data_IF_894603350737
#
_entry.id   IF_894603350737
#
_cell.length_a   1.000
_cell.length_b   1.000
_cell.length_c   1.000
_cell.angle_alpha   90.00
_cell.angle_beta   90.00
_cell.angle_gamma   90.00
#
_symmetry.space_group_name_H-M   'P 1'
#
loop_
_entity.id
_entity.type
_entity.pdbx_description
1 polymer ?
#
# COMPACT_ATOMS: atom_id res chain seq x y z
N UNK A 1 -0.73 28.71 -5.61
CA UNK A 1 -0.81 27.65 -5.19
C UNK A 1 0.46 26.75 -4.89
N UNK A 2 0.52 26.00 -3.08
CA UNK A 2 1.96 25.55 -2.97
C UNK A 2 1.92 24.04 -4.04
N UNK A 3 3.07 23.72 -4.25
CA UNK A 3 3.16 22.52 -5.16
C UNK A 3 3.98 21.05 -3.79
N UNK A 4 2.98 20.29 -4.24
CA UNK A 4 3.35 18.87 -3.44
C UNK A 4 4.49 18.30 -4.32
N UNK A 5 5.36 18.07 -3.76
CA UNK A 5 6.46 16.77 -4.32
C UNK A 5 6.08 15.01 -3.75
N UNK A 6 5.99 14.58 -5.01
CA UNK A 6 5.63 13.27 -5.26
C UNK A 6 6.41 12.39 -5.66
N UNK A 7 6.28 11.13 -5.74
CA UNK A 7 7.20 10.02 -6.90
C UNK A 7 6.09 9.06 -6.71
N UNK A 8 6.21 7.86 -7.85
CA UNK A 8 5.38 6.67 -7.45
C UNK A 8 6.27 5.53 -7.30
N UNK A 9 6.07 4.69 -6.68
CA UNK A 9 7.02 3.70 -6.81
C UNK A 9 6.42 2.44 -5.79
N UNK A 10 7.16 1.21 -5.96
CA UNK A 10 6.86 -0.15 -5.81
C UNK A 10 7.44 0.15 -4.12
N UNK A 11 7.25 -0.52 -3.24
CA UNK A 11 7.58 -0.87 -1.71
C UNK A 11 7.68 -2.33 -1.61
N UNK A 12 8.70 -2.67 -1.53
CA UNK A 12 9.28 -4.36 -0.75
C UNK A 12 8.27 -4.59 0.57
N UNK A 13 7.76 -5.52 0.71
CA UNK A 13 6.86 -6.08 1.76
C UNK A 13 8.17 -6.10 3.03
N UNK A 14 7.69 -5.54 4.18
CA UNK A 14 8.16 -5.44 5.33
C UNK A 14 9.50 -6.47 5.78
N UNK A 15 9.60 -7.82 5.11
CA UNK A 15 10.48 -9.04 5.31
C UNK A 15 11.68 -8.56 4.31
N UNK A 16 11.39 -8.24 3.18
CA UNK A 16 12.66 -7.71 1.92
C UNK A 16 13.34 -6.09 2.42
N UNK A 17 12.25 -5.50 3.34
CA UNK A 17 12.50 -4.01 3.32
C UNK A 17 13.64 -4.47 4.33
N UNK A 18 13.16 -5.03 5.17
CA UNK A 18 14.16 -5.26 6.14
C UNK A 18 15.43 -5.64 6.02
N UNK A 19 15.84 -6.56 5.26
CA UNK A 19 16.96 -6.95 4.56
C UNK A 19 17.79 -6.12 3.78
N UNK A 20 16.94 -5.00 3.29
CA UNK A 20 17.65 -4.19 2.18
C UNK A 20 18.03 -3.22 3.28
N UNK A 21 17.31 -2.78 4.25
CA UNK A 21 17.65 -2.04 5.23
C UNK A 21 19.16 -2.26 5.87
N UNK A 22 19.01 -3.62 6.28
CA UNK A 22 20.52 -3.99 6.91
C UNK A 22 21.66 -3.65 5.64
N UNK A 23 21.15 -3.92 4.32
CA UNK A 23 22.37 -4.02 3.74
C UNK A 23 22.78 -2.12 3.57
N UNK A 24 21.57 -1.65 3.68
CA UNK A 24 21.88 0.00 3.40
C UNK A 24 22.70 0.43 4.54
N UNK A 25 22.43 -0.23 5.80
CA UNK A 25 23.18 0.07 7.67
C UNK A 25 24.72 -0.31 7.07
N UNK A 26 24.71 -1.18 6.32
CA UNK A 26 26.14 -1.86 6.27
C UNK A 26 27.15 -0.66 5.38
N UNK A 27 26.05 -0.25 4.12
CA UNK A 27 27.24 1.08 3.51
C UNK A 27 26.92 2.30 3.76
N UNK A 28 26.39 2.64 5.30
CA UNK A 28 26.54 3.73 6.19
C UNK A 28 25.99 4.98 4.89
N UNK A 29 24.58 5.34 4.60
CA UNK A 29 24.13 6.83 3.59
C UNK A 29 23.18 7.25 4.41
N UNK A 30 23.42 8.40 5.29
CA UNK A 30 22.30 9.07 5.95
C UNK A 30 21.33 9.36 4.68
N UNK A 31 21.13 9.64 3.83
CA UNK A 31 20.42 10.47 2.78
C UNK A 31 19.10 9.27 2.48
N UNK A 32 19.94 8.10 2.49
CA UNK A 32 18.74 7.00 1.99
C UNK A 32 18.64 5.95 2.70
N UNK A 33 18.83 6.07 4.80
CA UNK A 33 18.63 5.80 5.37
C UNK A 33 16.72 5.94 5.68
N UNK A 34 16.46 6.91 5.93
CA UNK A 34 15.38 7.21 5.85
C UNK A 34 14.02 7.04 5.18
N UNK A 35 14.61 6.46 3.58
CA UNK A 35 13.56 6.62 2.89
C UNK A 35 13.23 5.19 2.41
N UNK A 36 12.36 4.73 2.39
CA UNK A 36 11.77 3.19 2.27
C UNK A 36 12.11 3.31 0.94
N UNK A 37 12.70 1.47 1.26
CA UNK A 37 13.01 0.71 0.05
C UNK A 37 12.50 0.73 -1.02
N UNK A 38 12.74 0.77 -2.24
CA UNK A 38 11.38 1.03 -2.96
C UNK A 38 11.86 0.91 -4.58
N UNK A 39 11.40 0.66 -5.43
CA UNK A 39 11.87 0.84 -6.91
C UNK A 39 10.76 1.83 -7.64
N UNK A 40 11.48 2.76 -7.90
CA UNK A 40 11.12 3.90 -8.57
C UNK A 40 9.78 3.31 -9.95
N UNK A 41 8.47 4.10 -9.66
CA UNK A 41 8.04 3.83 -11.20
C UNK A 41 7.89 5.43 -11.68
N UNK A 42 7.49 6.40 -11.08
CA UNK A 42 7.77 7.60 -11.26
C UNK A 42 8.69 8.68 -10.82
N UNK A 43 10.06 9.19 -11.08
CA UNK A 43 10.32 9.95 -10.71
C UNK A 43 9.89 11.25 -9.78
N UNK A 44 10.68 11.75 -8.75
CA UNK A 44 10.02 13.05 -7.76
C UNK A 44 9.24 13.74 -8.98
N UNK A 45 8.14 14.52 -8.92
CA UNK A 45 7.61 15.63 -9.47
C UNK A 45 7.17 16.33 -8.23
N UNK A 46 7.17 17.86 -8.67
CA UNK A 46 6.07 19.11 -8.16
C UNK A 46 4.81 18.59 -8.73
N UNK A 47 3.79 18.96 -7.50
CA UNK A 47 2.26 18.70 -8.35
C UNK A 47 1.29 19.61 -7.97
N UNK A 48 0.83 20.74 -8.30
CA UNK A 48 -0.29 21.11 -7.81
C UNK A 48 -1.40 20.34 -7.41
N UNK A 49 -2.88 20.74 -6.53
CA UNK A 49 -3.80 19.80 -6.08
C UNK A 49 -4.57 19.04 -7.27
N UNK A 50 -5.03 19.62 -7.86
CA UNK A 50 -5.81 19.40 -9.23
C UNK A 50 -5.04 18.71 -10.28
N UNK A 51 -3.66 18.52 -10.63
CA UNK A 51 -2.80 17.71 -10.95
C UNK A 51 -2.30 16.07 -10.10
N UNK A 52 -2.32 16.76 -8.80
CA UNK A 52 -2.60 15.60 -7.52
C UNK A 52 -3.61 14.65 -7.83
N UNK A 53 -4.98 15.48 -7.70
CA UNK A 53 -6.03 14.33 -8.02
C UNK A 53 -6.34 13.54 -9.38
N UNK A 54 -5.64 14.34 -10.27
CA UNK A 54 -5.44 13.60 -11.81
C UNK A 54 -4.91 12.49 -11.66
N UNK A 55 -4.40 12.56 -10.97
CA UNK A 55 -2.52 11.58 -10.45
C UNK A 55 -3.06 10.29 -9.76
N UNK A 56 -4.14 10.43 -8.91
CA UNK A 56 -4.41 9.48 -7.72
C UNK A 56 -5.54 8.67 -9.22
N UNK A 57 -6.21 9.16 -9.54
CA UNK A 57 -7.30 8.87 -11.11
C UNK A 57 -6.25 8.26 -11.67
N UNK A 58 -5.79 8.38 -12.57
CA UNK A 58 -4.92 7.46 -13.22
C UNK A 58 -4.43 6.05 -12.32
N UNK A 59 -3.87 6.64 -11.28
CA UNK A 59 -3.14 5.42 -10.61
C UNK A 59 -4.04 4.51 -10.20
N UNK A 60 -5.46 4.70 -9.70
CA UNK A 60 -6.31 4.08 -9.74
C UNK A 60 -6.69 3.12 -11.00
N UNK A 61 -7.12 3.94 -12.06
CA UNK A 61 -6.86 3.22 -13.37
C UNK A 61 -6.24 2.02 -13.92
N UNK A 62 -4.94 2.63 -13.60
CA UNK A 62 -3.60 1.51 -13.88
C UNK A 62 -3.56 0.26 -13.43
N UNK A 63 -3.78 0.40 -11.73
CA UNK A 63 -4.07 -0.39 -11.18
C UNK A 63 -4.92 -1.73 -11.09
N UNK A 64 -6.60 -0.89 -11.51
CA UNK A 64 -7.44 -2.33 -11.45
C UNK A 64 -6.79 -3.18 -12.98
N UNK A 65 -6.04 -2.58 -13.82
CA UNK A 65 -5.91 -3.34 -15.22
C UNK A 65 -4.82 -3.99 -14.89
N UNK A 66 -3.94 -4.03 -13.82
CA UNK A 66 -2.68 -4.71 -13.39
C UNK A 66 -3.11 -6.00 -12.94
N UNK A 67 -1.70 -6.90 -13.08
CA UNK A 67 -2.23 -8.29 -12.36
C UNK A 67 -0.83 -7.94 -11.37
N UNK A 68 -1.29 -9.00 -10.79
CA UNK A 68 0.50 -9.31 -10.25
C UNK A 68 1.01 -9.52 -10.67
N UNK A 69 2.65 -9.43 -10.08
CA UNK A 69 3.74 -10.59 -10.57
C UNK A 69 4.80 -10.15 -9.88
N UNK A 70 5.97 -11.38 -10.15
CA UNK A 70 6.76 -11.54 -9.67
C UNK A 70 8.27 -10.55 -9.98
N UNK A 71 8.86 -10.07 -9.03
CA UNK A 71 10.25 -9.92 -9.11
C UNK A 71 11.02 -9.97 -8.11
N UNK A 72 12.43 -10.25 -8.59
CA UNK A 72 13.67 -10.46 -7.68
C UNK A 72 14.46 -9.40 -7.49
N UNK A 73 15.43 -9.54 -6.73
CA UNK A 73 15.98 -8.43 -5.81
C UNK A 73 17.81 -8.73 -5.83
N UNK A 74 18.57 -8.27 -6.52
CA UNK A 74 20.10 -9.03 -6.48
C UNK A 74 20.52 -9.02 -7.63
N UNK A 75 21.85 -9.65 -8.01
CA UNK A 75 22.50 -9.24 -6.74
C UNK A 75 23.09 -7.79 -6.91
N UNK A 76 24.10 -7.42 -5.74
CA UNK A 76 24.41 -5.71 -6.11
C UNK A 76 24.99 -5.21 -7.11
N UNK A 77 24.17 -4.13 -7.89
CA UNK A 77 25.16 -3.70 -9.07
C UNK A 77 25.39 -2.49 -9.25
N UNK A 78 26.41 -1.62 -9.99
CA UNK A 78 26.30 -0.38 -9.18
C UNK A 78 26.37 0.48 -11.34
N UNK A 79 25.90 2.17 -11.46
CA UNK A 79 25.84 2.71 -12.14
C UNK A 79 27.17 2.93 -12.82
N UNK A 80 28.15 3.05 -12.01
CA UNK A 80 29.25 3.46 -12.45
C UNK A 80 29.89 2.56 -13.80
N UNK A 81 31.27 4.01 -15.20
CA UNK A 81 31.18 4.89 -14.53
C UNK A 81 30.31 6.13 -14.81
N UNK A 82 29.22 6.19 -14.94
CA UNK A 82 28.27 6.86 -15.36
C UNK A 82 27.35 7.69 -13.92
N UNK A 83 27.33 6.36 -13.18
CA UNK A 83 26.93 7.36 -12.05
C UNK A 83 27.22 6.19 -10.95
N UNK A 84 28.29 6.80 -10.20
CA UNK A 84 28.60 6.28 -8.77
C UNK A 84 27.42 5.83 -7.49
N UNK A 85 26.64 5.15 -7.99
CA UNK A 85 25.19 4.40 -7.41
C UNK A 85 24.85 3.03 -7.15
N UNK A 86 25.06 2.60 -5.82
CA UNK A 86 25.08 1.46 -5.36
C UNK A 86 23.60 0.95 -5.83
N UNK A 87 23.13 -0.31 -6.65
CA UNK A 87 21.52 -0.75 -6.15
C UNK A 87 21.41 -2.29 -6.29
N UNK A 88 20.51 -3.07 -5.91
CA UNK A 88 19.98 -3.94 -5.72
C UNK A 88 19.53 -4.01 -7.37
N UNK A 89 20.27 -5.22 -8.27
CA UNK A 89 19.52 -5.07 -9.81
C UNK A 89 18.44 -5.71 -9.43
N UNK A 90 17.23 -5.22 -10.55
CA UNK A 90 15.65 -6.77 -10.36
C UNK A 90 15.68 -7.60 -11.51
N UNK A 91 15.48 -8.48 -11.63
CA UNK A 91 14.99 -9.56 -12.52
C UNK A 91 13.27 -10.19 -11.78
N UNK A 92 13.30 -11.05 -13.05
CA UNK A 92 11.39 -11.55 -12.96
C UNK A 92 10.66 -11.07 -13.98
N UNK A 93 9.80 -10.63 -13.39
CA UNK A 93 8.70 -9.88 -14.38
C UNK A 93 9.00 -8.65 -15.21
N UNK A 94 10.07 -8.63 -15.32
CA UNK A 94 10.22 -6.97 -15.44
C UNK A 94 9.76 -6.70 -16.92
N UNK A 95 9.51 -7.30 -17.87
CA UNK A 95 8.50 -7.33 -18.62
C UNK A 95 7.33 -6.48 -18.56
N UNK A 96 6.47 -6.77 -17.46
CA UNK A 96 5.41 -6.31 -16.21
C UNK A 96 4.94 -5.32 -15.78
N UNK A 97 6.45 -5.01 -15.16
CA UNK A 97 7.13 -3.57 -14.80
C UNK A 97 7.18 -2.59 -15.87
N UNK A 98 7.50 -3.02 -16.76
CA UNK A 98 7.73 -2.43 -18.00
C UNK A 98 6.68 -1.53 -18.24
N UNK A 99 5.67 -2.65 -18.53
CA UNK A 99 3.77 -2.68 -19.15
C UNK A 99 3.57 -1.42 -18.01
N UNK A 100 3.63 -1.76 -16.63
CA UNK A 100 3.03 -0.87 -15.83
C UNK A 100 3.42 0.15 -15.52
N UNK A 101 4.99 0.93 -16.14
CA UNK A 101 5.17 2.24 -15.71
C UNK A 101 5.03 2.82 -17.42
N UNK A 102 4.48 2.18 -18.30
CA UNK A 102 4.74 3.34 -19.44
C UNK A 102 3.01 3.41 -19.94
N UNK A 103 2.06 2.56 -18.66
CA UNK A 103 0.62 3.50 -18.44
C UNK A 103 0.47 4.01 -17.31
N UNK A 104 1.68 4.54 -16.87
CA UNK A 104 2.31 5.52 -15.90
C UNK A 104 2.51 6.94 -16.56
N UNK A 105 3.01 6.74 -17.86
CA UNK A 105 3.61 7.80 -18.93
C UNK A 105 2.36 8.39 -19.48
N UNK A 106 1.78 9.03 -18.90
CA UNK A 106 0.16 10.16 -19.05
C UNK A 106 0.33 11.57 -18.18
N UNK A 107 -0.25 12.31 -18.38
CA UNK A 107 -0.89 13.67 -17.62
C UNK A 107 -0.60 13.38 -16.46
N UNK A 108 -0.33 14.04 -15.25
CA UNK A 108 0.48 14.77 -14.95
C UNK A 108 1.62 14.90 -15.33
N UNK A 109 1.77 13.34 -14.98
CA UNK A 109 3.58 12.63 -14.79
C UNK A 109 4.31 12.61 -15.99
N UNK A 110 3.80 12.73 -17.38
CA UNK A 110 4.60 12.59 -18.55
C UNK A 110 5.57 13.11 -18.79
N UNK A 111 6.73 12.57 -18.69
CA UNK A 111 8.04 13.64 -19.19
C UNK A 111 9.01 12.85 -19.84
N UNK A 112 9.91 13.89 -20.93
CA UNK A 112 10.71 12.85 -21.40
C UNK A 112 11.54 12.58 -20.55
N UNK A 113 12.44 11.28 -20.65
CA UNK A 113 13.08 10.42 -20.12
C UNK A 113 14.62 11.39 -21.17
N UNK A 114 15.49 11.06 -19.77
CA UNK A 114 17.34 11.59 -20.04
C UNK A 114 17.64 10.36 -20.44
N UNK A 115 17.64 9.32 -19.67
CA UNK A 115 18.18 7.95 -19.57
C UNK A 115 16.74 6.82 -19.45
N UNK A 116 17.15 5.95 -20.24
CA UNK A 116 16.45 4.50 -20.59
C UNK A 116 15.94 3.95 -19.10
N UNK A 117 15.15 3.80 -18.54
CA UNK A 117 14.27 3.22 -17.60
C UNK A 117 15.59 1.86 -17.07
N UNK A 118 15.86 2.06 -16.33
CA UNK A 118 16.72 0.67 -15.27
C UNK A 118 15.90 0.40 -14.17
N UNK A 119 15.64 -0.68 -14.34
CA UNK A 119 14.53 -1.25 -12.62
C UNK A 119 15.95 -1.50 -11.81
N UNK A 120 15.52 -0.85 -10.76
CA UNK A 120 16.30 -0.88 -9.59
C UNK A 120 15.73 -0.55 -8.18
N UNK A 121 16.64 -1.28 -7.00
CA UNK A 121 16.18 -0.64 -5.79
C UNK A 121 17.46 -0.14 -5.27
N UNK A 122 17.64 1.64 -5.07
CA UNK A 122 19.59 2.32 -5.02
C UNK A 122 19.53 1.88 -3.35
N UNK A 123 20.64 1.30 -3.11
CA UNK A 123 21.58 1.34 -1.79
C UNK A 123 22.38 2.18 -1.28
N UNK A 124 23.36 2.43 -2.01
CA UNK A 124 23.25 4.21 -1.60
C UNK A 124 23.86 4.73 -2.89
N UNK A 125 24.22 5.77 -3.08
CA UNK A 125 24.44 7.22 -4.11
C UNK A 125 25.82 7.43 -3.36
N UNK A 126 26.75 8.57 -4.70
CA UNK A 126 28.02 9.08 -4.70
C UNK A 126 28.67 8.17 -3.82
N UNK A 127 28.81 6.91 -4.17
CA UNK A 127 29.72 6.31 -3.70
C UNK A 127 31.45 6.13 -3.84
N UNK A 128 32.24 6.38 -3.15
CA UNK A 128 34.26 6.59 -3.06
C UNK A 128 34.60 5.31 -4.46
N UNK A 129 35.20 5.74 -5.70
CA UNK A 129 35.15 4.99 -6.86
C UNK A 129 36.06 3.47 -6.03
N UNK A 130 36.54 3.80 -5.13
CA UNK A 130 37.80 2.64 -4.85
C UNK A 130 36.63 1.93 -3.68
N UNK A 131 35.29 2.28 -3.37
CA UNK A 131 34.57 1.19 -2.31
C UNK A 131 33.39 0.60 -3.59
N UNK A 132 33.11 0.84 -4.56
CA UNK A 132 32.22 0.37 -5.42
C UNK A 132 32.96 -1.38 -5.76
N UNK A 133 33.65 -1.61 -6.05
CA UNK A 133 34.14 -3.01 -6.00
C UNK A 133 33.81 -4.00 -5.20
N UNK A 134 34.37 -3.75 -3.53
CA UNK A 134 34.09 -4.31 -2.41
C UNK A 134 32.73 -4.16 -2.37
N UNK A 135 32.12 -3.49 -2.28
CA UNK A 135 30.28 -3.43 -2.20
C UNK A 135 29.46 -4.11 -3.05
N UNK A 136 29.99 -4.15 -5.10
CA UNK A 136 29.63 -4.80 -4.92
C UNK A 136 29.41 -6.22 -4.66
N UNK A 137 30.92 -6.71 -4.12
CA UNK A 137 30.76 -7.84 -3.20
C UNK A 137 29.84 -8.47 -2.20
N UNK A 138 29.26 -7.45 -1.54
CA UNK A 138 28.32 -7.48 -0.31
C UNK A 138 27.16 -8.66 -0.26
N UNK A 139 26.37 -8.70 -1.62
CA UNK A 139 25.65 -9.70 -1.97
C UNK A 139 25.91 -10.20 -3.50
N UNK A 140 25.92 -11.45 -3.34
CA UNK A 140 26.18 -12.30 -5.17
C UNK A 140 24.88 -13.08 -5.79
N UNK A 141 23.91 -13.23 -4.80
CA UNK A 141 22.98 -13.85 -4.96
C UNK A 141 21.52 -12.12 -4.75
N UNK A 142 20.31 -13.41 -5.22
CA UNK A 142 19.19 -12.54 -4.26
C UNK A 142 18.45 -12.62 -3.43
N UNK A 143 17.74 -11.76 -3.22
CA UNK A 143 16.95 -11.85 -1.78
C UNK A 143 15.62 -12.57 -2.57
N UNK A 144 15.01 -13.16 -1.06
CA UNK A 144 13.85 -13.53 -1.39
C UNK A 144 12.82 -12.94 -2.64
N UNK A 145 12.07 -13.32 -2.83
CA UNK A 145 11.24 -13.32 -4.22
C UNK A 145 9.83 -12.03 -4.05
N UNK A 146 9.70 -11.43 -4.88
CA UNK A 146 8.72 -10.24 -3.90
C UNK A 146 7.72 -10.44 -5.09
N UNK A 147 6.43 -10.61 -4.54
CA UNK A 147 5.01 -10.55 -5.45
C UNK A 147 4.46 -8.89 -4.97
N UNK A 148 4.51 -8.69 -5.93
CA UNK A 148 4.29 -7.17 -6.20
C UNK A 148 2.78 -7.15 -6.77
N UNK A 149 1.67 -6.61 -6.18
CA UNK A 149 0.46 -7.05 -5.75
C UNK A 149 0.32 -5.10 -5.46
N UNK A 150 1.06 -4.33 -5.64
CA UNK A 150 0.23 -2.55 -5.32
C UNK A 150 1.84 -2.03 -5.72
N UNK A 151 1.08 -0.65 -5.66
CA UNK A 151 1.91 0.71 -5.71
C UNK A 151 1.46 1.46 -5.18
N UNK A 152 2.28 2.70 -4.89
CA UNK A 152 2.72 3.68 -4.21
C UNK A 152 2.52 4.89 -4.89
N UNK A 153 1.74 5.70 -4.02
CA UNK A 153 2.37 7.35 -4.78
C UNK A 153 2.18 8.16 -3.43
N UNK A 154 3.96 8.37 -3.54
CA UNK A 154 4.76 8.99 -1.86
C UNK A 154 4.83 10.58 -2.01
N UNK A 155 5.09 11.33 -1.02
CA UNK A 155 5.06 12.40 -0.79
C UNK A 155 5.84 12.52 0.24
N UNK A 156 7.63 13.78 -0.35
CA UNK A 156 8.30 14.74 0.32
C UNK A 156 7.79 15.23 1.23
N UNK A 157 7.73 15.00 2.87
CA UNK A 157 7.76 16.32 3.86
C UNK A 157 8.82 16.79 4.49
N UNK A 158 9.41 17.62 3.86
CA UNK A 158 10.40 18.26 4.59
C UNK A 158 10.64 18.79 5.46
N UNK A 159 9.17 19.28 6.10
CA UNK A 159 9.04 19.58 7.62
C UNK A 159 9.64 18.52 8.85
N UNK A 160 9.69 17.30 8.06
CA UNK A 160 9.64 15.98 8.89
C UNK A 160 11.41 16.40 9.26
N UNK A 161 11.87 15.91 10.77
CA UNK A 161 12.92 16.08 11.05
C UNK A 161 13.74 14.14 11.21
N UNK A 162 14.16 13.89 10.51
CA UNK A 162 14.67 14.47 9.16
C UNK A 162 13.54 14.37 8.37
N UNK A 163 13.88 15.27 7.58
CA UNK A 163 13.10 15.32 5.70
C UNK A 163 12.76 13.80 5.62
N UNK A 164 11.48 13.36 4.70
CA UNK A 164 11.78 11.80 4.83
C UNK A 164 10.54 11.76 3.57
N UNK A 165 10.11 10.74 2.82
CA UNK A 165 9.34 10.27 1.90
C UNK A 165 8.38 9.37 2.58
N UNK A 166 7.14 9.87 2.69
CA UNK A 166 5.94 9.19 3.42
C UNK A 166 4.80 8.74 2.27
N UNK A 167 4.40 7.39 2.15
CA UNK A 167 3.07 6.48 1.15
C UNK A 167 1.97 7.85 1.71
N UNK A 168 0.96 8.07 0.67
CA UNK A 168 -0.23 9.15 1.01
C UNK A 168 -1.16 8.34 0.29
N UNK A 169 -0.98 7.22 -0.68
CA UNK A 169 -1.79 6.43 -1.42
C UNK A 169 -1.17 5.29 -1.38
N UNK A 170 -2.26 3.90 -1.21
CA UNK A 170 -2.16 2.55 -2.28
C UNK A 170 -3.04 2.14 -2.81
N UNK A 171 -2.37 1.61 -4.71
CA UNK A 171 -2.91 1.17 -5.18
C UNK A 171 -2.83 -0.37 -5.39
N UNK A 172 -3.76 -1.40 -4.71
CA UNK A 172 -3.76 -2.33 -5.06
C UNK A 172 -3.92 -3.01 -6.72
N UNK A 173 -3.74 -4.06 -7.43
CA UNK A 173 -3.45 -4.47 -8.75
C UNK A 173 -4.40 -5.30 -8.25
N UNK A 174 -5.46 -5.50 -7.81
CA UNK A 174 -6.33 -6.15 -7.80
C UNK A 174 -8.06 -5.65 -8.62
N UNK A 175 -9.06 -6.42 -9.23
CA UNK A 175 -9.51 -5.55 -9.63
C UNK A 175 -10.93 -5.34 -8.80
N UNK A 176 -11.33 -3.93 -8.64
CA UNK A 176 -12.16 -3.59 -7.31
C UNK A 176 -13.57 -4.44 -7.94
N UNK A 177 -13.84 -4.45 -6.46
CA UNK A 177 -15.30 -5.59 -6.50
C UNK A 177 -15.99 -4.55 -6.43
N UNK A 178 -17.45 -4.03 -6.99
CA UNK A 178 -17.97 -3.68 -7.40
C UNK A 178 -19.36 -4.16 -6.82
N UNK A 179 -20.04 -3.74 -5.93
CA UNK A 179 -20.81 -3.60 -4.95
C UNK A 179 -22.31 -3.03 -5.39
N UNK A 180 -23.48 -3.33 -5.89
CA UNK A 180 -24.64 -3.05 -5.88
C UNK A 180 -25.93 -3.09 -5.64
N UNK A 181 -26.18 -2.60 -4.24
CA UNK A 181 -28.01 -2.65 -4.22
C UNK A 181 -28.34 -1.24 -4.20
N UNK A 182 -29.84 -1.41 -5.16
CA UNK A 182 -30.78 0.05 -5.04
C UNK A 182 -29.33 1.02 -5.91
N UNK A 183 -28.98 0.77 -6.66
CA UNK A 183 -28.42 1.79 -7.89
C UNK A 183 -27.04 2.35 -7.00
N UNK A 184 -26.22 1.36 -6.22
CA UNK A 184 -25.25 2.20 -5.48
C UNK A 184 -23.87 1.43 -5.63
N UNK A 185 -22.96 1.86 -6.89
CA UNK A 185 -21.88 1.14 -6.66
C UNK A 185 -20.76 1.72 -6.17
N UNK A 186 -20.42 0.54 -5.17
CA UNK A 186 -19.35 0.88 -4.70
C UNK A 186 -17.91 0.09 -4.68
N UNK A 187 -16.51 1.18 -4.87
CA UNK A 187 -15.14 0.65 -5.19
C UNK A 187 -15.05 -0.29 -3.47
N UNK A 188 -14.84 -1.27 -4.01
CA UNK A 188 -13.89 -1.67 -2.71
C UNK A 188 -12.57 -2.14 -2.69
N UNK A 189 -11.39 -1.82 -1.61
CA UNK A 189 -10.35 -1.87 -1.82
C UNK A 189 -9.65 -2.43 -0.50
N UNK A 190 -8.82 -3.46 -0.66
CA UNK A 190 -7.74 -3.56 0.84
C UNK A 190 -6.78 -3.06 0.48
N UNK A 191 -6.49 -2.50 2.06
CA UNK A 191 -5.45 -1.53 1.95
C UNK A 191 -4.62 -1.71 3.02
N UNK A 192 -3.00 -1.69 3.49
CA UNK A 192 -2.26 -1.39 4.52
C UNK A 192 -1.98 -0.62 5.20
N UNK A 193 -2.73 0.93 3.91
CA UNK A 193 -1.91 2.38 4.48
C UNK A 193 -2.98 2.88 4.94
N UNK A 194 -3.22 3.36 6.16
CA UNK A 194 -4.24 4.50 6.42
C UNK A 194 -4.30 6.20 5.46
N UNK A 195 -4.82 5.99 4.59
CA UNK A 195 -4.42 7.25 3.61
C UNK A 195 -5.26 8.28 4.31
N UNK A 196 -4.60 9.99 3.95
CA UNK A 196 -4.97 11.01 4.72
C UNK A 196 -6.76 11.17 4.93
N UNK A 197 -7.26 10.53 3.14
CA UNK A 197 -9.27 10.86 3.68
C UNK A 197 -9.61 9.91 4.67
N UNK A 198 -8.83 8.49 4.52
CA UNK A 198 -9.47 7.53 5.48
C UNK A 198 -9.69 7.80 6.84
N UNK A 199 -8.18 8.50 7.51
CA UNK A 199 -7.45 8.94 8.38
C UNK A 199 -9.01 10.31 8.75
N UNK A 200 -9.29 11.22 8.03
CA UNK A 200 -10.09 12.04 7.99
C UNK A 200 -11.62 11.60 8.56
N UNK A 201 -12.23 10.64 8.04
CA UNK A 201 -13.31 9.57 7.90
C UNK A 201 -13.14 9.13 8.84
N UNK A 202 -12.45 8.48 9.73
CA UNK A 202 -12.31 8.05 10.78
C UNK A 202 -12.26 8.92 12.35
N UNK A 203 -11.60 10.32 12.14
CA UNK A 203 -11.45 11.29 13.12
C UNK A 203 -13.06 12.13 12.81
N UNK A 204 -13.73 12.38 11.83
CA UNK A 204 -14.97 13.08 12.09
C UNK A 204 -16.48 11.63 12.50
N UNK A 205 -16.27 10.35 12.06
CA UNK A 205 -17.29 9.96 12.63
C UNK A 205 -16.39 8.36 13.30
N UNK A 206 -15.34 8.29 14.16
CA UNK A 206 -14.73 7.36 14.66
C UNK A 206 -15.09 7.18 16.35
N UNK A 207 -14.69 6.07 16.54
CA UNK A 207 -14.73 5.86 18.52
C UNK A 207 -13.41 7.02 18.59
N UNK A 208 -13.26 7.35 19.48
CA UNK A 208 -11.73 7.94 19.95
C UNK A 208 -11.22 7.00 20.60
N UNK A 209 -12.17 5.99 21.50
CA UNK A 209 -11.61 5.43 22.53
C UNK A 209 -10.49 3.83 21.87
N UNK A 210 -10.01 3.53 20.33
CA UNK A 210 -9.44 2.72 19.76
C UNK A 210 -7.91 3.12 19.77
N UNK A 211 -7.33 1.99 19.44
CA UNK A 211 -5.59 2.20 19.88
C UNK A 211 -5.31 2.92 18.49
N UNK A 212 -4.02 3.55 18.42
CA UNK A 212 -3.18 4.22 17.11
C UNK A 212 -2.93 3.10 16.38
N UNK A 213 -4.07 3.58 14.88
CA UNK A 213 -4.11 2.03 14.52
C UNK A 213 -2.31 2.04 13.39
N UNK A 214 -1.43 2.71 13.91
CA UNK A 214 -0.35 2.89 13.40
C UNK A 214 0.32 1.84 14.37
N UNK A 215 0.21 1.40 15.43
CA UNK A 215 1.19 0.57 16.20
C UNK A 215 0.89 -0.56 16.15
N UNK A 216 0.22 -1.51 15.34
CA UNK A 216 -0.10 -2.33 14.71
C UNK A 216 1.21 -2.94 13.65
N UNK A 217 1.71 -4.47 14.23
CA UNK A 217 2.47 -4.82 13.17
C UNK A 217 2.10 -5.19 11.77
N UNK A 218 0.66 -5.42 11.42
CA UNK A 218 0.16 -5.52 10.36
C UNK A 218 -1.20 -5.10 9.79
N UNK A 219 -1.29 -3.48 9.67
CA UNK A 219 -2.65 -3.12 9.80
C UNK A 219 -3.56 -3.68 8.15
N UNK A 220 -4.77 -3.89 8.26
CA UNK A 220 -5.72 -4.53 7.01
C UNK A 220 -6.78 -3.12 7.27
N UNK A 221 -6.74 -2.73 6.32
CA UNK A 221 -7.71 -1.93 6.17
C UNK A 221 -8.71 -2.52 4.78
N UNK A 222 -9.94 -2.28 5.03
CA UNK A 222 -11.15 -2.29 3.42
C UNK A 222 -11.81 -0.46 3.57
N UNK A 223 -11.49 -0.03 2.59
CA UNK A 223 -12.03 1.50 2.19
C UNK A 223 -13.22 0.97 1.04
N UNK A 224 -14.47 1.86 1.31
CA UNK A 224 -15.52 1.83 0.48
C UNK A 224 -15.14 2.92 -0.34
N UNK A 225 -15.55 3.08 -1.64
CA UNK A 225 -15.06 4.65 -2.38
C UNK A 225 -16.28 4.28 -3.06
N UNK A 226 -17.09 5.89 -3.73
CA UNK A 226 -18.23 5.66 -4.69
C UNK A 226 -17.45 5.97 -6.19
N UNK A 227 -18.02 4.67 -7.16
CA UNK A 227 -17.73 4.76 -8.33
C UNK A 227 -17.19 5.75 -8.87
N UNK A 228 -18.05 6.40 -8.97
CA UNK A 228 -18.37 8.04 -9.67
C UNK A 228 -18.20 8.98 -9.10
N UNK A 229 -17.26 9.10 -7.77
CA UNK A 229 -16.68 9.86 -6.99
C UNK A 229 -15.36 9.27 -6.16
N UNK A 230 -14.66 9.14 -7.40
CA UNK A 230 -13.07 8.35 -6.51
C UNK A 230 -12.19 8.82 -5.63
N UNK A 231 -11.64 8.76 -4.52
CA UNK A 231 -10.56 9.45 -4.13
C UNK A 231 -11.26 10.36 -2.47
N UNK A 232 -12.85 9.66 -2.36
CA UNK A 232 -13.35 10.07 -1.26
C UNK A 232 -14.19 9.15 -0.85
N UNK A 233 -13.41 8.52 0.09
CA UNK A 233 -14.27 7.43 1.37
C UNK A 233 -15.51 7.52 1.83
N UNK A 234 -16.56 6.88 1.75
CA UNK A 234 -17.86 6.95 2.14
C UNK A 234 -18.09 5.90 3.60
N UNK A 235 -17.09 4.72 3.42
CA UNK A 235 -16.30 3.58 4.84
C UNK A 235 -15.47 3.14 4.65
N UNK A 236 -14.96 2.26 5.81
CA UNK A 236 -13.77 2.30 5.90
C UNK A 236 -14.09 1.30 7.41
N UNK A 237 -13.26 -0.13 6.62
CA UNK A 237 -13.09 -1.15 8.16
C UNK A 237 -11.86 -1.13 8.33
N UNK A 238 -11.41 -1.28 9.55
CA UNK A 238 -9.96 -1.02 9.98
C UNK A 238 -9.78 -2.37 11.36
N UNK A 239 -8.63 -2.92 10.77
CA UNK A 239 -8.09 -3.31 12.49
C UNK A 239 -6.59 -4.36 12.21
N UNK A 240 -6.34 -4.60 12.47
CA UNK A 240 -5.30 -5.86 12.75
C UNK A 240 -5.16 -7.28 12.08
N UNK A 241 -3.93 -8.08 11.46
CA UNK A 241 -3.86 -9.23 11.40
C UNK A 241 -2.67 -9.73 11.58
N UNK A 242 -2.72 -11.11 12.37
CA UNK A 242 -1.54 -11.20 13.29
C UNK A 242 -2.00 -13.11 12.67
N UNK A 243 -0.83 -13.77 12.91
CA UNK A 243 -0.64 -15.51 12.58
C UNK A 243 -2.02 -15.89 13.41
N UNK A 244 -2.96 -16.02 13.14
CA UNK A 244 -4.08 -17.09 12.94
C UNK A 244 -5.48 -16.48 13.52
N UNK A 245 -5.52 -15.09 13.80
CA UNK A 245 -6.47 -14.02 14.08
C UNK A 245 -6.34 -12.96 13.59
N UNK A 246 -7.46 -12.06 13.01
CA UNK A 246 -7.87 -11.02 12.95
C UNK A 246 -8.72 -9.99 13.82
N UNK A 247 -7.79 -8.88 14.21
CA UNK A 247 -9.27 -8.06 14.86
C UNK A 247 -9.32 -6.62 14.04
N UNK A 248 -11.31 -6.72 13.95
CA UNK A 248 -11.64 -5.50 13.60
C UNK A 248 -12.15 -4.27 14.55
N UNK A 249 -11.01 -3.38 14.76
CA UNK A 249 -10.97 -2.10 15.36
C UNK A 249 -11.96 -1.31 14.99
N UNK A 250 -12.14 -1.10 13.49
CA UNK A 250 -13.49 -0.02 13.83
C UNK A 250 -13.97 -0.23 12.63
N UNK A 251 -15.27 0.03 12.11
CA UNK A 251 -16.18 -0.19 11.43
C UNK A 251 -16.83 1.92 11.38
N UNK A 252 -16.41 2.43 10.01
CA UNK A 252 -17.56 3.81 9.90
C UNK A 252 -18.07 3.61 8.95
N UNK A 253 -18.77 4.66 8.52
CA UNK A 253 -19.71 4.70 6.99
C UNK A 253 -20.31 6.30 7.56
N UNK A 254 -19.63 6.92 6.46
CA UNK A 254 -20.53 8.04 6.73
C UNK A 254 -21.59 8.65 6.73
N UNK A 255 -22.13 9.26 7.88
CA UNK A 255 -23.66 9.75 7.92
C UNK A 255 -24.67 9.82 6.67
N UNK A 256 -24.50 10.46 5.65
CA UNK A 256 -24.99 10.33 4.12
C UNK A 256 -25.17 9.56 3.91
N UNK A 257 -24.46 8.19 3.98
CA UNK A 257 -24.50 7.24 3.21
C UNK A 257 -24.83 5.87 4.31
N UNK A 258 -25.41 5.99 5.44
CA UNK A 258 -25.83 5.17 6.06
C UNK A 258 -27.28 4.36 5.99
N UNK A 259 -27.46 3.80 6.50
CA UNK A 259 -28.63 2.35 5.55
C UNK A 259 -29.16 1.92 4.12
N UNK A 260 -27.82 2.35 3.09
CA UNK A 260 -27.22 1.69 2.23
C UNK A 260 -26.92 0.21 2.10
N UNK A 261 -26.44 0.02 3.28
CA UNK A 261 -26.33 -1.65 3.40
C UNK A 261 -24.90 -1.49 3.29
N UNK A 262 -23.61 -0.29 2.51
CA UNK A 262 -22.33 -0.34 2.58
C UNK A 262 -21.46 -0.82 3.63
N UNK A 263 -21.67 -0.45 4.95
CA UNK A 263 -20.95 -1.48 6.26
C UNK A 263 -21.10 -2.50 6.05
N UNK A 264 -22.08 -3.08 5.70
CA UNK A 264 -22.10 -4.40 6.05
C UNK A 264 -21.16 -4.83 4.73
N UNK A 265 -21.43 -4.65 3.53
CA UNK A 265 -20.34 -5.08 2.80
C UNK A 265 -18.70 -5.01 2.64
N UNK A 266 -18.61 -3.57 3.06
CA UNK A 266 -17.29 -3.21 3.77
C UNK A 266 -16.57 -4.16 4.99
N UNK A 267 -17.29 -4.43 6.02
CA UNK A 267 -17.58 -5.32 6.92
C UNK A 267 -17.02 -6.73 6.01
N UNK A 268 -17.94 -7.10 5.95
CA UNK A 268 -18.05 -8.80 5.17
C UNK A 268 -16.67 -8.62 3.91
N UNK A 269 -16.19 -7.68 3.18
CA UNK A 269 -15.12 -7.51 2.19
C UNK A 269 -13.98 -7.80 3.54
N UNK A 270 -13.48 -6.71 4.27
CA UNK A 270 -12.84 -7.13 5.55
C UNK A 270 -12.37 -8.56 5.59
N UNK A 271 -13.64 -9.13 6.73
CA UNK A 271 -13.30 -10.62 6.38
C UNK A 271 -13.03 -11.50 5.73
N UNK A 272 -13.18 -11.53 4.44
CA UNK A 272 -12.99 -12.18 3.14
C UNK A 272 -11.68 -12.19 3.15
N UNK A 273 -11.26 -10.63 3.27
CA UNK A 273 -9.23 -10.26 3.20
C UNK A 273 -8.72 -11.26 4.42
N UNK A 274 -9.24 -10.92 5.59
CA UNK A 274 -8.78 -11.56 6.94
C UNK A 274 -8.87 -13.36 6.88
N UNK A 275 -9.88 -13.88 6.00
CA UNK A 275 -9.55 -14.97 6.34
C UNK A 275 -8.67 -16.15 5.26
N UNK A 276 -8.33 -14.84 3.77
CA UNK A 276 -7.23 -15.50 2.81
C UNK A 276 -5.91 -15.22 3.58
N UNK A 277 -5.91 -14.64 4.75
CA UNK A 277 -4.30 -14.68 5.74
C UNK A 277 -4.41 -16.17 6.63
N UNK A 278 -5.63 -16.66 6.24
CA UNK A 278 -6.10 -18.01 7.58
C UNK A 278 -6.15 -17.49 8.71
N UNK A 279 -7.01 -16.25 8.86
CA UNK A 279 -6.83 -15.61 9.88
C UNK A 279 -8.48 -15.54 10.96
N UNK A 280 -8.90 -15.87 12.00
CA UNK A 280 -10.21 -16.00 13.07
C UNK A 280 -10.38 -14.87 12.76
N UNK A 281 -11.59 -14.23 12.49
CA UNK A 281 -12.26 -12.59 13.12
C UNK A 281 -12.43 -12.44 13.74
N UNK A 282 -12.24 -11.63 14.76
CA UNK A 282 -12.75 -10.84 16.32
C UNK A 282 -12.85 -9.29 15.87
N UNK A 283 -14.27 -9.38 16.48
CA UNK A 283 -15.11 -8.07 16.22
C UNK A 283 -15.18 -7.85 17.89
N UNK A 284 -15.15 -6.69 18.27
CA UNK A 284 -15.46 -6.28 19.70
C UNK A 284 -16.74 -5.09 19.39
N UNK A 285 -18.25 -5.78 19.42
CA UNK A 285 -18.97 -4.63 19.13
C UNK A 285 -19.54 -3.96 20.14
N UNK A 286 -19.78 -2.79 20.19
CA UNK A 286 -20.86 -2.12 20.95
C UNK A 286 -22.12 -3.68 21.39
N UNK A 287 -22.54 -2.87 22.39
CA UNK A 287 -23.55 -3.72 23.09
C UNK A 287 -24.85 -3.80 22.49
N UNK A 288 -24.90 -2.86 21.48
CA UNK A 288 -26.19 -2.83 20.44
C UNK A 288 -26.38 -3.19 19.10
N UNK A 289 -24.88 -3.71 18.63
CA UNK A 289 -24.35 -4.34 17.72
C UNK A 289 -24.37 -5.50 17.57
N UNK A 290 -24.22 -6.49 18.51
CA UNK A 290 -24.18 -8.00 18.89
C UNK A 290 -24.89 -8.51 17.82
N UNK A 291 -26.48 -8.05 18.38
CA UNK A 291 -27.19 -9.21 17.57
C UNK A 291 -27.47 -8.67 16.00
N UNK A 292 -27.08 -7.80 15.59
CA UNK A 292 -26.92 -7.81 14.08
C UNK A 292 -25.92 -8.41 13.35
N UNK A 293 -24.75 -8.08 14.36
CA UNK A 293 -23.23 -9.39 13.71
C UNK A 293 -24.01 -11.06 13.60
N UNK A 294 -24.33 -11.26 14.61
CA UNK A 294 -25.18 -12.84 15.25
C UNK A 294 -25.82 -13.03 13.58
N UNK A 295 -26.71 -12.18 13.02
CA UNK A 295 -27.09 -12.14 11.68
C UNK A 295 -26.59 -12.28 10.88
N UNK A 296 -25.42 -11.50 10.75
CA UNK A 296 -24.72 -11.70 9.52
C UNK A 296 -23.20 -13.11 9.77
N UNK A 297 -23.65 -14.09 10.75
CA UNK A 297 -22.56 -15.16 10.66
C UNK A 297 -21.50 -15.03 11.81
N UNK A 298 -21.96 -13.99 13.18
CA UNK A 298 -20.70 -13.89 14.01
C UNK A 298 -21.69 -15.02 15.29
N UNK A 299 -20.46 -15.34 15.69
CA UNK A 299 -20.47 -16.38 17.45
C UNK A 299 -20.00 -15.19 18.27
N UNK A 300 -21.09 -15.40 19.50
CA UNK A 300 -20.34 -14.59 20.46
C UNK A 300 -20.01 -15.32 21.79
N UNK A 301 -18.18 -14.83 22.27
CA UNK A 301 -17.17 -15.61 22.32
C UNK A 301 -17.26 -14.69 23.62
N UNK A 302 -17.73 -14.09 25.00
CA UNK A 302 -18.03 -13.26 25.94
C UNK A 302 -18.51 -11.77 25.42
N UNK A 303 -17.19 -11.07 25.50
CA UNK A 303 -17.53 -9.97 25.18
C UNK A 303 -17.01 -9.54 23.72
N UNK A 304 -16.57 -10.70 22.68
CA UNK A 304 -16.32 -10.79 21.33
C UNK A 304 -17.21 -11.37 20.46
N UNK A 305 -17.09 -10.58 19.32
CA UNK A 305 -18.08 -11.79 18.20
C UNK A 305 -16.89 -12.52 16.98
N UNK A 306 -16.73 -13.56 16.89
CA UNK A 306 -15.84 -14.57 16.82
C UNK A 306 -16.77 -14.75 15.38
N UNK A 307 -15.65 -15.29 14.22
CA UNK A 307 -16.17 -15.47 12.92
C UNK A 307 -14.92 -16.61 11.81
N UNK A 308 -15.30 -17.75 11.78
CA UNK A 308 -14.68 -18.88 11.59
C UNK A 308 -15.36 -18.74 9.62
N UNK A 309 -14.41 -18.34 9.09
CA UNK A 309 -14.02 -18.25 7.76
C UNK A 309 -13.62 -19.30 7.17
N UNK A 310 -14.35 -20.28 6.64
CA UNK A 310 -13.95 -21.60 5.71
C UNK A 310 -13.49 -21.18 4.38
N UNK A 311 -12.10 -21.52 4.50
CA UNK A 311 -11.51 -21.37 2.91
C UNK A 311 -11.74 -22.25 2.45
N UNK A 312 -12.84 -22.80 1.52
CA UNK A 312 -12.58 -23.73 0.43
C UNK A 312 -11.66 -23.79 -0.11
N UNK A 313 -10.40 -24.92 0.28
CA UNK A 313 -9.08 -25.10 -0.81
C UNK A 313 -9.15 -25.84 -1.66
N UNK A 314 -10.44 -25.96 -2.56
CA UNK A 314 -10.45 -25.94 -3.68
C UNK A 314 -11.10 -25.08 -4.70
N UNK A 315 -9.92 -25.02 -5.37
CA UNK A 315 -9.71 -23.64 -6.61
C UNK A 315 -8.24 -23.52 -7.16
#
# INVERSE_FOLDING_TARGET
MPRRRVAVALLPPPAISAQIQGIRALLDDPRISNLPPHLTLVPPVNLGDEDLMTLRSVLRSVASRTAEFELRLGPVGSFAPATPTLHLVVSGQVAALRELRERLRVFPVDRPEIWPFSAHVTLRESVPVEQIAPAVSLLTGELATWEVDRMFLLEHVPQADPPRWVPIVEEPFATPIVVGRGGIELLLRTLTLVEPQVQQLLSDFGSRERRDLQDHEQPMLVVAERIHQPGRAVAAAVGSVSAGSAELQQLVVDPEHRLLGIGRHTLMHWCAAAANSHATVAVTPASESAQILQRWGFERVGATMLRQLLIDSSG
#
